data_IF_340952119046
#
_entry.id   IF_340952119046
#
_cell.length_a   1.000
_cell.length_b   1.000
_cell.length_c   1.000
_cell.angle_alpha   90.00
_cell.angle_beta   90.00
_cell.angle_gamma   90.00
#
_symmetry.space_group_name_H-M   'P 1'
#
loop_
_entity.id
_entity.type
_entity.pdbx_description
1 polymer ?
#
# COMPACT_ATOMS: atom_id res chain seq x y z
N UNK A 1 -12.23 -2.69 7.42
CA UNK A 1 -12.62 -2.96 6.08
C UNK A 1 -12.64 -1.50 4.80
N UNK A 2 -11.49 -2.05 4.24
CA UNK A 2 -12.07 -0.78 3.03
C UNK A 2 -12.91 -1.52 2.62
N UNK A 3 -13.92 -0.48 2.00
CA UNK A 3 -15.20 -0.91 1.43
C UNK A 3 -14.96 -1.45 0.08
N UNK A 4 -14.16 -1.33 -0.27
CA UNK A 4 -13.97 -1.30 -2.04
C UNK A 4 -12.19 -2.25 -2.51
N UNK A 5 -12.51 -2.76 -2.94
CA UNK A 5 -11.61 -3.95 -3.48
C UNK A 5 -10.43 -3.63 -4.35
N UNK A 6 -10.13 -2.90 -3.68
CA UNK A 6 -8.84 -1.62 -4.50
C UNK A 6 -7.49 -1.79 -3.56
N UNK A 7 -7.93 -1.92 -2.64
CA UNK A 7 -6.18 -2.36 -1.81
C UNK A 7 -6.30 -3.76 -0.92
N UNK A 8 -4.94 -4.07 -0.68
CA UNK A 8 -4.48 -4.90 0.26
C UNK A 8 -3.87 -3.56 1.50
N UNK A 9 -4.16 -3.75 3.02
CA UNK A 9 -3.75 -3.03 3.77
C UNK A 9 -3.61 -4.03 5.54
N UNK A 10 -3.00 -3.20 6.27
CA UNK A 10 -2.18 -3.91 7.41
C UNK A 10 -2.83 -2.74 8.23
N UNK A 11 -2.97 -3.00 9.93
CA UNK A 11 -2.14 -1.75 10.67
C UNK A 11 -0.69 -2.40 10.89
N UNK A 12 -0.15 -1.15 10.42
CA UNK A 12 1.30 -0.71 10.47
C UNK A 12 1.24 0.52 11.33
N UNK A 13 1.44 0.60 12.40
CA UNK A 13 1.45 1.68 13.66
C UNK A 13 3.00 2.42 13.42
N UNK A 14 3.55 1.48 12.93
CA UNK A 14 5.67 2.10 12.63
C UNK A 14 5.19 3.66 11.69
N UNK A 15 5.61 4.52 11.67
CA UNK A 15 5.57 5.74 10.42
C UNK A 15 5.84 6.73 11.16
N UNK A 16 5.97 8.17 10.46
CA UNK A 16 6.17 9.60 10.99
C UNK A 16 5.17 10.12 9.90
N UNK A 17 4.08 10.57 10.35
CA UNK A 17 2.78 11.45 9.88
C UNK A 17 3.05 12.82 9.16
N UNK A 18 3.24 13.73 7.83
CA UNK A 18 3.54 14.51 7.62
C UNK A 18 2.76 14.96 6.75
N UNK A 19 1.97 15.67 6.74
CA UNK A 19 1.29 17.00 5.83
C UNK A 19 1.49 17.05 4.64
N UNK A 20 3.14 17.50 4.30
CA UNK A 20 3.62 17.89 3.45
C UNK A 20 4.10 16.93 2.60
N UNK A 21 4.05 15.51 2.79
CA UNK A 21 4.65 14.42 2.00
C UNK A 21 3.23 14.11 0.95
N UNK A 22 2.11 14.30 2.00
CA UNK A 22 0.73 13.86 1.30
C UNK A 22 0.50 14.37 -0.41
N UNK A 23 -0.07 13.85 -1.16
CA UNK A 23 -0.20 13.42 -2.66
C UNK A 23 -1.34 13.16 -2.89
N UNK A 24 -2.24 14.35 -4.14
CA UNK A 24 -3.58 14.41 -4.45
C UNK A 24 -4.10 12.82 -5.05
N UNK A 25 -4.47 11.95 -4.66
CA UNK A 25 -4.74 10.84 -5.74
C UNK A 25 -3.50 9.54 -5.12
N UNK A 26 -3.80 8.67 -5.73
CA UNK A 26 -3.13 7.60 -5.70
C UNK A 26 -2.78 6.92 -7.24
N UNK A 27 -1.73 6.07 -7.87
CA UNK A 27 -1.49 5.37 -8.69
C UNK A 27 -1.82 3.92 -8.40
N UNK A 28 -1.90 2.91 -9.27
CA UNK A 28 -2.25 1.78 -9.20
C UNK A 28 -0.63 1.09 -9.26
N UNK A 29 -0.55 0.47 -7.90
CA UNK A 29 0.88 0.08 -7.45
C UNK A 29 1.58 0.80 -6.20
N UNK A 30 0.78 2.32 -6.03
CA UNK A 30 1.50 2.73 -4.76
C UNK A 30 0.97 2.40 -3.54
N UNK A 31 2.45 2.01 -2.48
CA UNK A 31 2.15 1.57 -1.17
C UNK A 31 2.16 3.19 -0.36
N UNK A 32 0.86 3.13 0.18
CA UNK A 32 0.54 4.07 1.16
C UNK A 32 0.65 3.73 2.35
N UNK A 33 1.28 5.18 3.74
CA UNK A 33 1.37 4.99 4.64
C UNK A 33 0.18 5.73 4.99
N UNK A 34 -0.71 5.43 5.79
CA UNK A 34 -1.84 6.37 6.37
C UNK A 34 -2.24 6.47 7.52
N UNK A 35 -2.09 7.22 8.43
CA UNK A 35 -2.55 7.10 9.82
C UNK A 35 -2.62 6.06 10.83
N UNK A 36 -1.46 4.97 10.73
CA UNK A 36 -1.46 3.66 11.21
C UNK A 36 -1.92 2.64 10.36
N UNK A 37 -2.25 2.95 9.29
CA UNK A 37 -2.03 1.79 7.98
C UNK A 37 -1.48 1.70 6.80
N UNK A 38 -0.69 0.50 6.57
CA UNK A 38 -0.33 0.45 5.20
C UNK A 38 -0.89 -0.28 4.10
N UNK A 39 -1.42 0.82 3.15
CA UNK A 39 -1.91 0.02 2.07
C UNK A 39 -1.38 -0.24 1.12
N UNK A 40 -1.60 -1.02 0.07
CA UNK A 40 -0.98 -1.49 -1.58
C UNK A 40 -2.36 -1.43 -2.26
N UNK A 41 -2.20 -0.32 -2.97
CA UNK A 41 -3.33 0.22 -3.85
C UNK A 41 -3.56 -0.38 -5.50
N UNK A 42 -3.61 -1.33 -5.56
CA UNK A 42 -3.81 -1.84 -6.89
C UNK A 42 -4.88 -2.05 -8.06
N UNK A 43 -6.07 -1.17 -7.69
CA UNK A 43 -6.99 -0.18 -8.49
C UNK A 43 -7.21 1.13 -8.17
N UNK A 44 -8.18 1.39 -8.22
CA UNK A 44 -8.68 2.33 -7.57
C UNK A 44 -8.44 4.05 -8.63
N UNK A 45 -7.70 4.24 -9.13
CA UNK A 45 -6.40 4.80 -9.72
C UNK A 45 -7.09 6.60 -9.59
N UNK A 46 -8.36 5.75 -11.29
CA UNK A 46 -9.22 7.38 -11.54
C UNK A 46 -10.16 7.74 -10.28
N UNK A 47 -10.78 7.27 -9.06
CA UNK A 47 -11.18 7.47 -8.73
C UNK A 47 -10.66 8.18 -7.15
N UNK A 48 -9.09 8.01 -7.06
CA UNK A 48 -8.17 8.25 -6.14
C UNK A 48 -8.13 9.84 -5.98
N UNK A 49 -8.70 10.72 -6.99
CA UNK A 49 -8.37 12.15 -6.61
C UNK A 49 -9.06 13.34 -5.92
N UNK A 50 -10.26 12.81 -4.76
CA UNK A 50 -10.61 13.06 -4.15
C UNK A 50 -10.22 12.71 -2.79
N UNK A 51 -8.65 12.44 -2.88
CA UNK A 51 -7.56 11.95 -1.55
C UNK A 51 -6.52 12.42 -1.52
N UNK A 52 -6.10 12.71 -0.10
CA UNK A 52 -4.67 13.07 -0.14
C UNK A 52 -4.17 11.84 0.56
N UNK A 53 -3.22 11.14 0.26
CA UNK A 53 -2.41 10.35 0.22
C UNK A 53 -0.64 10.18 0.57
N UNK A 54 0.02 9.42 1.50
CA UNK A 54 1.38 10.18 1.64
C UNK A 54 1.77 8.34 0.63
N UNK A 55 2.42 8.34 -0.40
CA UNK A 55 3.04 7.45 -1.21
C UNK A 55 4.35 7.17 -0.69
N UNK A 56 4.81 5.89 -0.22
CA UNK A 56 6.14 5.73 0.56
C UNK A 56 6.90 4.60 -0.10
N UNK A 57 6.27 4.22 -1.45
CA UNK A 57 6.56 3.33 -2.39
C UNK A 57 6.08 3.09 -3.61
N UNK A 58 6.42 1.94 -4.31
CA UNK A 58 5.63 1.75 -5.36
C UNK A 58 5.79 0.21 -5.67
N UNK A 59 5.30 -0.60 -6.71
CA UNK A 59 5.16 -1.73 -7.03
C UNK A 59 5.68 -1.95 -8.27
N UNK A 60 6.67 -2.10 -9.07
CA UNK A 60 6.70 -2.17 -10.54
C UNK A 60 5.85 -2.19 -11.44
N UNK A 61 4.77 -1.47 -12.86
CA UNK A 61 3.78 -2.29 -13.14
C UNK A 61 3.74 -3.55 -14.07
N UNK A 62 4.88 -3.63 -14.42
CA UNK A 62 4.98 -5.10 -14.62
C UNK A 62 4.69 -6.05 -13.62
N UNK A 63 4.45 -5.89 -12.59
CA UNK A 63 4.13 -7.11 -11.04
C UNK A 63 3.21 -6.83 -11.05
N UNK A 64 2.57 -5.52 -10.90
CA UNK A 64 0.95 -5.71 -10.57
C UNK A 64 0.11 -6.80 -10.87
N UNK A 65 0.17 -7.36 -11.47
CA UNK A 65 -0.47 -8.49 -12.11
C UNK A 65 -0.62 -9.94 -11.18
N UNK A 66 0.25 -9.67 -10.15
CA UNK A 66 0.53 -10.51 -9.22
C UNK A 66 -0.44 -10.51 -8.14
N UNK A 67 -0.62 -9.02 -7.92
CA UNK A 67 -1.56 -8.77 -6.84
C UNK A 67 -3.25 -8.83 -6.93
N UNK A 68 -3.27 -9.17 -8.43
CA UNK A 68 -4.75 -9.63 -8.59
C UNK A 68 -5.32 -11.10 -8.43
N UNK A 69 -3.91 -11.86 -8.58
CA UNK A 69 -3.89 -13.20 -7.82
C UNK A 69 -3.68 -13.49 -6.62
N UNK A 70 -3.38 -12.52 -5.66
CA UNK A 70 -3.23 -13.06 -4.34
C UNK A 70 -4.36 -13.63 -3.48
N UNK A 71 -4.67 -14.07 -2.64
CA UNK A 71 -6.20 -14.58 -1.85
C UNK A 71 -6.12 -13.38 -1.22
N UNK A 72 -7.01 -13.51 -0.48
CA UNK A 72 -8.13 -12.27 0.33
C UNK A 72 -6.96 -11.75 1.56
N UNK A 73 -6.45 -12.86 2.07
CA UNK A 73 -5.09 -12.76 3.42
C UNK A 73 -3.96 -13.14 2.63
N UNK A 74 -2.68 -12.65 2.81
CA UNK A 74 -1.55 -12.72 2.13
C UNK A 74 -0.57 -12.27 3.11
N UNK A 75 0.40 -13.09 3.00
CA UNK A 75 2.01 -12.14 3.97
C UNK A 75 2.85 -11.57 3.36
N UNK A 76 2.81 -10.86 3.40
CA UNK A 76 4.16 -9.57 2.69
C UNK A 76 5.57 -9.48 3.25
N UNK A 77 6.59 -9.76 3.20
CA UNK A 77 7.50 -9.55 3.97
C UNK A 77 8.12 -8.15 3.06
N UNK A 78 8.99 -7.40 3.42
CA UNK A 78 9.46 -5.98 2.84
C UNK A 78 11.01 -6.26 3.36
N UNK A 79 11.92 -6.40 2.63
CA UNK A 79 12.96 -6.20 2.52
C UNK A 79 14.26 -4.98 1.75
N UNK A 80 14.80 -4.74 3.05
CA UNK A 80 15.49 -3.53 2.33
C UNK A 80 16.78 -3.65 1.35
N UNK A 81 16.75 -3.69 0.32
CA UNK A 81 17.59 -4.42 -0.36
C UNK A 81 19.35 -3.98 -0.16
N UNK A 82 19.83 -3.33 0.43
CA UNK A 82 21.01 -2.71 1.51
C UNK A 82 21.26 -2.72 2.89
N UNK A 83 20.19 -3.21 3.08
CA UNK A 83 20.62 -3.78 4.78
C UNK A 83 19.78 -5.06 5.28
N UNK A 84 20.51 -5.45 6.29
CA UNK A 84 19.20 -7.18 6.94
C UNK A 84 18.81 -6.74 8.03
N UNK A 85 17.58 -5.97 7.66
CA UNK A 85 16.04 -6.02 8.20
C UNK A 85 15.41 -6.86 7.20
N UNK A 86 14.36 -7.54 8.03
CA UNK A 86 13.25 -8.37 7.44
C UNK A 86 12.17 -7.93 8.40
N UNK A 87 11.57 -7.62 7.73
CA UNK A 87 9.91 -7.08 8.40
C UNK A 87 8.73 -8.14 7.44
N UNK A 88 7.89 -8.80 8.55
CA UNK A 88 7.17 -9.77 8.38
C UNK A 88 5.66 -8.67 8.82
N UNK A 89 4.90 -8.75 7.33
CA UNK A 89 3.27 -8.11 8.18
C UNK A 89 2.15 -8.89 6.83
N UNK A 90 1.64 -9.21 7.81
CA UNK A 90 0.24 -9.87 6.90
C UNK A 90 -0.74 -9.04 6.91
N UNK A 91 -1.07 -8.72 5.51
CA UNK A 91 -2.22 -7.88 4.88
C UNK A 91 -3.61 -8.59 4.43
N UNK A 92 -4.37 -8.24 4.36
CA UNK A 92 -5.83 -8.06 3.82
C UNK A 92 -6.33 -7.92 3.20
N UNK A 93 -7.20 -7.77 2.42
CA UNK A 93 -8.19 -7.25 0.85
C UNK A 93 -9.31 -6.64 1.36
N UNK A 94 -9.21 -5.52 0.96
CA UNK A 94 -10.57 -4.46 1.34
C UNK A 94 -11.39 -5.06 0.53
#
# INVERSE_FOLDING_TARGET
>A
MSKFDIDFYCNYSSGNYTVDEMKKGWKNGDIIWCGGFLSIMYRGEKNSQGYNVMTIGSIDKSNLQILRKLPNETSITFKTVNFFFENHTKIFRG
#
